data_IF_447908252702
#
_entry.id   IF_447908252702
#
_cell.length_a   1.000
_cell.length_b   1.000
_cell.length_c   1.000
_cell.angle_alpha   90.00
_cell.angle_beta   90.00
_cell.angle_gamma   90.00
#
_symmetry.space_group_name_H-M   'P 1'
#
loop_
_entity.id
_entity.type
_entity.pdbx_description
1 polymer ?
#
# COMPACT_ATOMS: atom_id res chain seq x y z
N UNK A 1 1.08 -17.30 -16.31
CA UNK A 1 2.11 -17.75 -16.52
C UNK A 1 3.21 -16.71 -15.47
N UNK A 2 4.02 -17.48 -14.93
CA UNK A 2 4.32 -17.08 -14.02
C UNK A 2 6.02 -16.59 -14.72
N UNK A 3 6.28 -15.27 -14.61
CA UNK A 3 7.46 -14.01 -15.05
C UNK A 3 8.43 -14.92 -14.34
N UNK A 4 9.85 -15.68 -15.34
CA UNK A 4 10.92 -16.38 -14.82
C UNK A 4 11.87 -15.48 -15.29
N UNK A 5 13.26 -15.23 -14.99
CA UNK A 5 14.53 -15.03 -15.51
C UNK A 5 14.62 -15.23 -17.36
N UNK A 6 14.25 -16.71 -16.93
CA UNK A 6 14.87 -17.25 -18.26
C UNK A 6 14.09 -17.35 -19.25
N UNK A 7 13.14 -16.11 -19.18
CA UNK A 7 11.89 -16.04 -20.04
C UNK A 7 12.16 -14.42 -20.32
N UNK A 8 13.30 -13.44 -19.95
CA UNK A 8 13.74 -11.89 -20.16
C UNK A 8 14.88 -12.42 -21.25
N UNK A 9 15.00 -10.75 -21.98
CA UNK A 9 16.17 -10.31 -22.84
C UNK A 9 17.36 -10.37 -22.08
N UNK A 10 18.33 -10.34 -22.87
CA UNK A 10 19.79 -10.43 -21.95
C UNK A 10 20.34 -9.24 -21.41
N UNK A 11 20.51 -9.11 -20.02
CA UNK A 11 20.63 -7.50 -19.69
C UNK A 11 19.19 -7.21 -18.70
N UNK A 12 18.40 -7.73 -19.21
CA UNK A 12 17.06 -6.93 -17.84
C UNK A 12 17.16 -8.66 -17.13
N UNK A 13 16.55 -7.51 -15.59
CA UNK A 13 16.63 -8.22 -14.41
C UNK A 13 14.99 -8.21 -13.95
N UNK A 14 14.21 -8.72 -13.09
CA UNK A 14 13.02 -9.04 -12.73
C UNK A 14 13.14 -8.22 -11.08
N UNK A 15 12.14 -7.16 -10.92
CA UNK A 15 12.27 -6.45 -9.47
C UNK A 15 11.22 -7.16 -8.72
N UNK A 16 10.68 -7.69 -8.02
CA UNK A 16 9.55 -8.34 -7.59
C UNK A 16 8.64 -7.23 -6.23
N UNK A 17 8.38 -6.60 -6.48
CA UNK A 17 7.63 -5.02 -5.84
C UNK A 17 5.82 -5.25 -5.71
N UNK A 18 5.71 -6.41 -4.91
CA UNK A 18 4.54 -6.68 -4.87
C UNK A 18 3.93 -5.97 -3.76
N UNK A 19 2.61 -5.74 -3.77
CA UNK A 19 2.02 -4.41 -2.22
C UNK A 19 0.64 -3.49 -3.24
N UNK A 20 1.41 -3.00 -4.39
CA UNK A 20 0.38 -2.09 -4.92
C UNK A 20 -0.32 -3.02 -6.03
N UNK A 21 -0.17 -3.99 -6.28
CA UNK A 21 -0.92 -4.92 -7.31
C UNK A 21 -0.31 -6.59 -6.58
N UNK A 22 -1.15 -7.74 -6.65
CA UNK A 22 -0.86 -9.16 -5.92
C UNK A 22 0.47 -9.38 -6.91
N UNK A 23 0.61 -9.11 -8.00
CA UNK A 23 1.98 -9.82 -8.95
C UNK A 23 3.00 -8.31 -9.67
N UNK A 24 2.73 -7.37 -8.84
CA UNK A 24 3.58 -6.49 -9.60
C UNK A 24 4.78 -6.54 -9.19
N UNK A 25 5.43 -6.41 -10.67
CA UNK A 25 6.72 -6.81 -10.73
C UNK A 25 7.50 -5.24 -11.53
N UNK A 26 8.64 -4.78 -11.13
CA UNK A 26 9.54 -3.75 -12.05
C UNK A 26 10.37 -4.97 -12.84
N UNK A 27 11.18 -3.41 -13.74
CA UNK A 27 12.43 -4.42 -14.46
C UNK A 27 13.81 -3.48 -14.30
N UNK A 28 14.67 -3.81 -14.04
CA UNK A 28 15.88 -3.78 -14.16
C UNK A 28 16.53 -3.53 -15.60
N UNK A 29 17.33 -2.85 -16.46
CA UNK A 29 17.90 -2.94 -17.31
C UNK A 29 18.85 -1.86 -17.51
N UNK A 30 20.48 -2.59 -17.15
CA UNK A 30 21.85 -1.69 -17.64
C UNK A 30 21.21 -0.87 -15.90
N UNK A 31 21.37 0.17 -15.88
CA UNK A 31 21.60 1.39 -15.14
C UNK A 31 20.20 2.19 -14.78
N UNK A 32 18.91 1.65 -15.18
CA UNK A 32 17.58 2.16 -15.26
C UNK A 32 16.55 0.81 -14.74
N UNK A 33 16.15 1.35 -13.56
CA UNK A 33 14.81 0.65 -12.94
C UNK A 33 13.61 1.25 -12.95
N UNK A 34 12.65 0.33 -13.80
CA UNK A 34 11.25 0.51 -14.10
C UNK A 34 10.47 -0.22 -12.57
N UNK A 35 10.25 0.80 -11.87
CA UNK A 35 9.73 0.29 -10.33
C UNK A 35 7.94 0.31 -10.04
N UNK A 36 7.48 0.11 -11.87
CA UNK A 36 5.77 0.94 -11.72
C UNK A 36 5.22 1.93 -10.37
N UNK A 37 3.97 1.05 -9.87
CA UNK A 37 3.46 1.99 -8.60
C UNK A 37 4.20 1.59 -7.52
N UNK A 38 5.24 1.01 -7.39
CA UNK A 38 5.84 0.62 -5.79
C UNK A 38 5.99 1.93 -4.78
N UNK A 39 5.80 3.43 -5.46
CA UNK A 39 5.71 4.51 -4.37
C UNK A 39 4.39 5.51 -5.63
N UNK A 40 4.04 6.08 -4.60
CA UNK A 40 3.26 7.05 -5.13
C UNK A 40 3.80 8.66 -4.64
N UNK A 41 3.65 9.49 -5.58
CA UNK A 41 3.78 10.94 -5.49
C UNK A 41 3.53 11.95 -4.46
N UNK A 42 4.44 12.63 -3.75
CA UNK A 42 3.85 13.41 -2.28
C UNK A 42 2.70 14.10 -2.48
N UNK A 43 2.33 14.72 -3.88
CA UNK A 43 0.68 15.38 -3.90
C UNK A 43 0.25 14.52 -3.89
N UNK A 44 0.06 13.37 -4.76
CA UNK A 44 -0.76 12.29 -4.95
C UNK A 44 -1.38 11.92 -3.43
N UNK A 45 -0.33 11.51 -2.18
CA UNK A 45 -0.13 11.28 -0.94
C UNK A 45 -1.34 11.96 0.13
N UNK A 46 -0.72 13.43 -0.62
CA UNK A 46 -1.09 14.94 0.76
C UNK A 46 -2.66 14.92 0.04
N UNK A 47 -2.98 14.52 -1.20
CA UNK A 47 -4.24 15.41 -1.73
C UNK A 47 -5.34 14.34 -1.16
N UNK A 48 -5.11 12.39 -1.67
CA UNK A 48 -6.23 11.73 -1.23
C UNK A 48 -5.70 11.05 0.25
N UNK A 49 -4.45 11.01 0.66
CA UNK A 49 -3.75 10.77 2.11
C UNK A 49 -4.19 9.04 2.08
N UNK A 50 -5.03 8.37 1.21
CA UNK A 50 -4.61 7.01 1.24
C UNK A 50 -4.56 6.45 0.10
N UNK A 51 -3.70 6.05 -0.47
CA UNK A 51 -3.51 5.29 -2.12
C UNK A 51 -3.90 3.79 -1.68
N UNK A 52 -4.28 3.54 -3.27
CA UNK A 52 -4.78 2.15 -3.66
C UNK A 52 -3.20 1.16 -2.95
N UNK A 53 -3.55 -0.03 -2.07
CA UNK A 53 -3.05 -1.33 -2.02
C UNK A 53 -3.42 -2.22 -2.06
N UNK A 54 -3.11 -3.06 -2.29
CA UNK A 54 -3.72 -4.65 -2.59
C UNK A 54 -3.02 -5.61 -1.29
N UNK A 55 -1.68 -5.14 -0.75
CA UNK A 55 -1.24 -5.75 0.59
C UNK A 55 -0.56 -5.09 0.93
N UNK A 56 -0.75 -4.67 2.19
CA UNK A 56 0.26 -3.42 3.11
C UNK A 56 1.80 -3.90 3.63
N UNK A 57 1.32 -5.26 3.63
CA UNK A 57 2.90 -6.15 4.18
C UNK A 57 3.70 -6.06 3.17
N UNK A 58 3.18 -6.51 1.98
CA UNK A 58 4.02 -6.84 0.77
C UNK A 58 4.67 -5.24 0.13
N UNK A 59 3.87 -4.56 0.74
CA UNK A 59 3.88 -3.06 0.15
C UNK A 59 5.23 -2.35 0.86
N UNK A 60 4.94 -2.48 2.35
CA UNK A 60 6.36 -1.89 3.30
C UNK A 60 7.24 -2.74 3.07
N UNK A 61 7.31 -4.12 2.21
CA UNK A 61 8.86 -4.79 1.90
C UNK A 61 9.07 -4.62 0.74
N UNK A 62 7.94 -4.15 0.03
CA UNK A 62 8.71 -3.36 -1.34
C UNK A 62 9.41 -2.59 -1.28
N UNK A 63 8.91 -1.18 -0.68
CA UNK A 63 9.50 -0.37 0.24
C UNK A 63 11.02 -0.51 0.39
N UNK A 64 10.92 -1.56 0.87
CA UNK A 64 12.39 -1.14 2.18
C UNK A 64 13.13 -2.15 1.00
N UNK A 65 12.73 -3.12 -0.49
CA UNK A 65 13.86 -3.84 -1.12
C UNK A 65 14.04 -2.74 -2.00
N UNK A 66 14.05 -0.90 -2.13
CA UNK A 66 13.97 -0.35 -3.19
C UNK A 66 15.86 0.40 -2.79
N UNK A 67 15.91 -0.28 -1.60
CA UNK A 67 17.34 0.20 -1.48
C UNK A 67 18.30 -0.11 -1.64
N UNK A 68 17.86 -1.74 -2.02
CA UNK A 68 19.19 -2.86 -2.15
C UNK A 68 19.15 -3.06 -3.83
N UNK A 69 18.19 -1.90 -4.36
CA UNK A 69 18.84 -1.88 -6.02
C UNK A 69 19.41 -0.92 -6.68
N UNK A 70 20.42 -1.85 -7.13
CA UNK A 70 21.44 -0.92 -7.96
C UNK A 70 21.11 -0.47 -9.17
N UNK A 71 21.04 0.65 -9.00
CA UNK A 71 20.56 1.03 -10.22
C UNK A 71 21.18 2.95 -10.10
N UNK A 72 20.94 3.47 -11.04
CA UNK A 72 21.45 5.38 -11.54
C UNK A 72 19.61 5.50 -11.67
N UNK A 73 19.14 5.36 -12.27
CA UNK A 73 18.12 6.22 -12.20
C UNK A 73 16.86 5.35 -12.02
N UNK A 74 15.32 5.67 -11.60
CA UNK A 74 14.30 4.57 -11.45
C UNK A 74 13.52 5.82 -11.85
N UNK A 75 12.48 4.69 -12.65
CA UNK A 75 11.42 5.56 -13.04
C UNK A 75 9.72 4.69 -12.79
N UNK A 76 9.33 5.18 -11.90
CA UNK A 76 7.95 4.94 -11.38
C UNK A 76 6.75 5.42 -12.65
N UNK A 77 5.68 4.38 -12.14
CA UNK A 77 4.47 4.93 -13.23
C UNK A 77 4.15 6.58 -13.42
N UNK A 78 3.62 6.28 -12.61
CA UNK A 78 2.94 8.32 -11.92
C UNK A 78 4.05 9.46 -11.71
N UNK A 79 5.23 8.79 -11.49
CA UNK A 79 6.10 9.93 -10.53
C UNK A 79 7.28 10.33 -11.57
N UNK A 80 7.57 11.77 -12.07
CA UNK A 80 9.37 11.93 -12.65
C UNK A 80 10.27 11.04 -12.54
N UNK A 81 11.02 10.37 -13.31
CA UNK A 81 12.20 9.66 -13.25
C UNK A 81 13.61 10.87 -11.92
N UNK A 82 13.54 9.92 -11.08
CA UNK A 82 14.44 10.26 -10.11
C UNK A 82 15.58 9.33 -9.98
N UNK A 83 16.81 10.04 -9.47
CA UNK A 83 17.97 9.50 -8.32
C UNK A 83 17.43 8.28 -7.41
N UNK A 84 18.53 7.89 -6.98
CA UNK A 84 18.26 6.76 -6.04
C UNK A 84 18.34 7.54 -4.74
N UNK A 85 19.07 8.44 -4.61
CA UNK A 85 18.36 9.68 -3.25
C UNK A 85 17.23 10.22 -2.92
N UNK A 86 16.76 11.05 -3.98
CA UNK A 86 15.03 11.21 -4.37
C UNK A 86 14.03 9.95 -3.95
N UNK A 87 14.40 8.89 -4.72
CA UNK A 87 13.57 7.81 -4.41
C UNK A 87 13.57 7.16 -3.02
N UNK A 88 14.93 7.19 -2.27
CA UNK A 88 14.84 6.64 -0.66
C UNK A 88 13.89 7.48 0.33
N UNK A 89 14.06 9.18 -0.19
CA UNK A 89 13.21 9.75 0.66
C UNK A 89 11.83 10.04 0.55
N UNK A 90 11.77 9.59 -1.04
CA UNK A 90 9.66 9.35 -1.61
C UNK A 90 9.13 7.85 -0.66
N UNK A 91 10.32 6.70 -0.75
CA UNK A 91 9.46 5.31 -0.11
C UNK A 91 9.50 5.92 1.41
N UNK A 92 10.84 6.35 2.03
CA UNK A 92 10.68 7.11 3.43
C UNK A 92 8.72 7.13 3.78
N UNK A 93 9.05 8.57 2.55
CA UNK A 93 7.37 9.20 2.94
C UNK A 93 6.31 8.47 2.55
N UNK A 94 5.85 7.63 1.53
CA UNK A 94 5.38 6.46 1.51
C UNK A 94 5.02 5.41 2.68
N UNK A 95 6.80 5.37 2.98
CA UNK A 95 6.10 4.16 4.73
C UNK A 95 5.71 4.91 5.68
N UNK A 96 5.83 5.93 5.99
CA UNK A 96 5.40 7.22 6.76
C UNK A 96 3.62 7.46 6.54
N UNK A 97 3.12 7.58 5.55
CA UNK A 97 1.69 7.91 4.96
C UNK A 97 1.35 6.52 5.66
N UNK A 98 1.68 5.21 5.48
CA UNK A 98 1.43 4.27 5.57
C UNK A 98 1.10 3.77 6.59
N UNK A 99 2.38 4.35 7.74
CA UNK A 99 2.08 3.88 9.18
C UNK A 99 0.95 5.11 9.69
N UNK A 100 0.49 5.84 9.51
CA UNK A 100 -0.43 7.22 9.74
C UNK A 100 -1.96 6.33 9.90
N UNK A 101 -1.87 5.79 8.14
CA UNK A 101 -3.40 5.21 7.87
C UNK A 101 -3.22 3.80 8.69
N UNK A 102 -2.74 2.73 9.23
CA UNK A 102 -2.35 1.87 9.95
C UNK A 102 -2.91 2.63 11.27
N UNK A 103 -2.42 3.60 12.44
CA UNK A 103 -2.92 4.33 13.23
C UNK A 103 -4.30 4.52 13.37
N UNK A 104 -4.18 5.29 12.09
CA UNK A 104 -5.86 5.79 11.99
C UNK A 104 -7.06 4.59 12.21
N UNK A 105 -6.94 2.88 11.31
CA UNK A 105 -7.70 2.32 11.09
C UNK A 105 -7.69 1.82 13.08
N UNK A 106 -6.52 1.56 13.41
CA UNK A 106 -6.33 1.39 14.88
C UNK A 106 -7.20 2.12 15.56
N UNK A 107 -7.53 2.89 15.47
CA UNK A 107 -7.75 4.34 16.79
C UNK A 107 -9.55 4.11 16.27
N UNK A 108 -9.83 4.33 14.87
CA UNK A 108 -11.46 4.08 14.23
C UNK A 108 -11.77 2.62 15.29
N UNK A 109 -11.11 1.69 15.29
CA UNK A 109 -11.14 0.85 15.28
C UNK A 109 -11.61 0.25 16.95
N UNK A 110 -11.41 1.54 18.21
CA UNK A 110 -11.42 1.35 19.45
C UNK A 110 -12.64 1.17 19.87
N UNK A 111 -13.65 1.44 19.26
CA UNK A 111 -15.12 0.95 19.46
C UNK A 111 -15.63 -0.19 18.44
N UNK A 112 -16.20 -1.38 18.87
CA UNK A 112 -16.54 -2.48 17.53
C UNK A 112 -17.61 -1.74 16.73
N UNK A 113 -16.52 -1.78 14.95
CA UNK A 113 -17.54 -1.44 13.88
C UNK A 113 -17.83 -2.55 12.72
N UNK A 114 -18.89 -2.29 12.05
CA UNK A 114 -18.94 -3.29 10.61
C UNK A 114 -17.91 -2.70 9.68
N UNK A 115 -17.55 -3.27 8.86
CA UNK A 115 -16.86 -2.69 7.54
C UNK A 115 -17.39 -1.43 7.10
N UNK A 116 -18.39 -1.56 6.83
CA UNK A 116 -19.54 0.05 6.14
C UNK A 116 -19.27 0.97 7.33
N UNK A 117 -19.39 0.76 8.23
CA UNK A 117 -19.12 1.96 9.70
C UNK A 117 -18.03 2.56 9.64
N UNK A 118 -16.68 1.53 9.50
CA UNK A 118 -14.82 1.68 9.63
C UNK A 118 -15.24 2.66 8.18
N UNK A 119 -15.46 2.21 7.03
CA UNK A 119 -15.51 2.85 5.45
C UNK A 119 -16.09 4.09 5.72
N UNK A 120 -16.67 4.04 6.14
CA UNK A 120 -17.57 5.80 6.22
C UNK A 120 -16.82 6.60 7.27
N UNK A 121 -16.45 5.84 8.04
CA UNK A 121 -15.34 7.19 9.26
C UNK A 121 -13.89 7.35 8.66
N UNK A 122 -13.72 6.60 7.76
CA UNK A 122 -12.00 6.14 6.93
C UNK A 122 -12.84 7.79 5.69
N UNK A 123 -13.83 7.28 5.46
CA UNK A 123 -13.78 8.38 4.47
C UNK A 123 -14.24 10.11 4.95
N UNK A 124 -14.84 10.41 6.15
CA UNK A 124 -14.82 11.34 6.65
C UNK A 124 -13.94 11.90 7.68
N UNK A 125 -12.59 11.04 7.82
CA UNK A 125 -11.47 11.20 8.42
C UNK A 125 -10.55 11.79 7.56
N UNK A 126 -10.59 11.77 5.95
CA UNK A 126 -10.22 12.31 5.03
C UNK A 126 -10.87 13.26 4.05
N UNK A 127 -11.48 13.13 5.11
CA UNK A 127 -12.56 14.55 3.92
C UNK A 127 -13.19 14.28 2.36
N UNK A 128 -12.94 12.75 2.15
CA UNK A 128 -13.21 12.23 1.12
C UNK A 128 -14.78 12.26 0.52
N UNK A 129 -15.35 12.19 -0.66
CA UNK A 129 -16.88 12.10 -0.90
C UNK A 129 -17.18 10.70 -1.70
N UNK A 130 -17.71 9.87 -1.22
CA UNK A 130 -17.64 8.47 -1.43
C UNK A 130 -18.55 8.78 -2.62
N UNK A 131 -18.16 8.15 -3.68
CA UNK A 131 -18.96 7.41 -5.11
C UNK A 131 -18.44 5.91 -5.39
N UNK A 132 -19.01 5.23 -6.24
CA UNK A 132 -19.03 4.04 -6.92
C UNK A 132 -17.43 3.44 -6.65
N UNK A 133 -16.95 4.35 -7.53
CA UNK A 133 -15.40 4.61 -7.66
C UNK A 133 -14.40 4.02 -6.20
N UNK A 134 -14.75 5.62 -5.61
CA UNK A 134 -14.16 5.86 -4.39
C UNK A 134 -14.44 4.33 -3.12
N UNK A 135 -15.47 4.04 -3.38
CA UNK A 135 -15.99 2.96 -2.78
C UNK A 135 -15.33 1.93 -2.95
N UNK A 136 -15.27 1.43 -4.62
CA UNK A 136 -14.22 0.54 -4.69
C UNK A 136 -12.90 0.07 -4.38
N UNK A 137 -12.33 1.18 -4.61
CA UNK A 137 -10.49 1.28 -4.48
C UNK A 137 -10.43 1.49 -2.84
N UNK A 138 -10.65 2.63 -2.05
CA UNK A 138 -10.66 2.75 -0.58
C UNK A 138 -11.77 1.47 0.35
N UNK A 139 -12.45 1.10 -0.15
CA UNK A 139 -12.81 -0.17 0.75
C UNK A 139 -12.39 -1.44 0.14
N UNK A 140 -11.64 -1.33 -0.84
CA UNK A 140 -10.51 -2.67 -1.02
C UNK A 140 -9.44 -2.90 -0.48
N UNK A 141 -8.83 -0.89 -0.16
CA UNK A 141 -7.49 -0.50 -0.05
C UNK A 141 -7.61 -1.09 1.82
N UNK A 142 -8.64 -0.16 2.44
CA UNK A 142 -8.86 -0.06 3.71
C UNK A 142 -9.50 -2.22 4.50
N UNK A 143 -9.91 -3.09 3.45
CA UNK A 143 -9.64 -4.46 3.72
C UNK A 143 -7.81 -4.88 3.26
N UNK A 144 -7.45 -4.63 3.09
CA UNK A 144 -5.95 -4.74 3.28
C UNK A 144 -4.78 -4.40 4.43
N UNK A 145 -5.65 -2.94 5.07
CA UNK A 145 -5.32 -2.79 5.72
C UNK A 145 -5.62 -4.02 7.28
N UNK A 146 -6.71 -3.91 7.26
CA UNK A 146 -8.17 -4.71 8.29
C UNK A 146 -7.00 -6.13 8.03
N UNK A 147 -6.65 -6.50 6.92
CA UNK A 147 -6.22 -8.01 6.90
C UNK A 147 -4.56 -8.01 7.51
N UNK A 148 -4.04 -7.01 7.25
CA UNK A 148 -2.90 -6.87 7.77
C UNK A 148 -2.54 -6.18 9.30
N UNK A 149 -3.25 -5.90 10.05
CA UNK A 149 -3.73 -5.16 11.31
C UNK A 149 -4.18 -6.74 12.28
N UNK A 150 -4.83 -7.57 11.70
CA UNK A 150 -5.32 -9.01 12.10
C UNK A 150 -4.27 -9.83 11.88
N UNK A 151 -3.40 -10.11 11.30
CA UNK A 151 -2.31 -10.85 11.02
C UNK A 151 -1.08 -10.30 12.16
N UNK A 152 -1.59 -9.30 12.45
CA UNK A 152 -0.20 -8.28 13.12
C UNK A 152 -0.81 -8.74 14.82
N UNK A 153 -1.68 -9.48 14.86
CA UNK A 153 -2.49 -9.25 16.18
C UNK A 153 -3.06 -8.24 16.99
N UNK A 154 -3.44 -6.91 15.97
CA UNK A 154 -3.42 -5.67 16.80
C UNK A 154 -4.92 -5.48 16.61
N UNK A 155 -5.79 -6.29 16.10
CA UNK A 155 -7.11 -6.13 15.59
C UNK A 155 -7.75 -7.51 16.04
N UNK A 156 -9.20 -7.91 16.52
CA UNK A 156 -9.99 -8.60 16.11
C UNK A 156 -10.95 -8.77 15.80
N UNK A 157 -11.85 -9.96 15.40
CA UNK A 157 -13.60 -9.79 15.54
C UNK A 157 -14.66 -10.16 16.60
N UNK A 158 -15.88 -10.17 15.82
CA UNK A 158 -17.11 -10.71 16.90
C UNK A 158 -17.93 -10.66 16.38
N UNK A 159 -18.90 -11.23 16.48
CA UNK A 159 -20.23 -11.57 15.87
C UNK A 159 -21.18 -10.72 16.90
N UNK A 160 -22.02 -10.17 16.64
CA UNK A 160 -23.24 -9.78 17.37
C UNK A 160 -24.63 -9.17 16.34
N UNK A 161 -25.54 -9.73 16.70
CA UNK A 161 -26.69 -9.80 16.30
C UNK A 161 -26.99 -9.85 14.66
N UNK A 162 -26.15 -11.07 14.06
CA UNK A 162 -26.42 -11.59 12.89
C UNK A 162 -24.87 -10.33 11.73
N UNK A 163 -24.28 -9.47 12.81
CA UNK A 163 -23.35 -8.56 12.39
C UNK A 163 -21.89 -9.24 12.56
N UNK A 164 -20.64 -9.17 11.69
CA UNK A 164 -19.67 -8.65 11.70
C UNK A 164 -18.94 -7.51 12.34
N UNK A 165 -18.50 -7.87 13.71
CA UNK A 165 -17.79 -6.25 13.92
C UNK A 165 -15.82 -6.38 14.44
N UNK A 166 -15.64 -5.70 13.36
CA UNK A 166 -13.85 -5.05 14.14
C UNK A 166 -13.74 -4.64 14.78
N UNK A 167 -12.87 -4.74 16.29
CA UNK A 167 -12.35 -4.29 16.86
C UNK A 167 -10.53 -4.13 17.50
N UNK A 168 -10.43 -3.02 17.71
CA UNK A 168 -8.68 -3.31 18.93
C UNK A 168 -8.41 -4.66 19.58
N UNK A 169 -7.66 -5.21 19.72
CA UNK A 169 -7.42 -6.08 20.99
C UNK A 169 -6.68 -4.89 21.86
N UNK A 170 -7.44 -4.93 22.92
CA UNK A 170 -7.37 -4.55 24.49
C UNK A 170 -6.11 -5.32 24.89
N UNK A 171 -4.92 -4.50 25.44
CA UNK A 171 -3.61 -5.73 25.42
C UNK A 171 -4.15 -5.77 27.48
#
# INVERSE_FOLDING_TARGET
LEMTDDVLPEGMEILHLEGHAMDMVGFKVGNVAYIGDAVSSREVLDKYGIQYTWNVGDYLESLEKLKDIDAELFVPAHVAPMDKEELLELAGYNRKVTAEIIEKVQELLAEPKTFEELLKEVFDSYEMAMNVRQYALIGSTLKAYITYLKEAGKITYMFEDNRMLWKTVQD
#
